data_IF_515934318556
#
_entry.id   IF_515934318556
#
_cell.length_a   1.000
_cell.length_b   1.000
_cell.length_c   1.000
_cell.angle_alpha   90.00
_cell.angle_beta   90.00
_cell.angle_gamma   90.00
#
_symmetry.space_group_name_H-M   'P 1'
#
loop_
_entity.id
_entity.type
_entity.pdbx_description
1 polymer ?
#
# COMPACT_ATOMS: atom_id res chain seq x y z
N UNK A 1 38.59 -40.68 -32.13
CA UNK A 1 38.21 -39.11 -31.41
C UNK A 1 37.57 -39.67 -30.23
N UNK A 2 38.00 -40.00 -28.84
CA UNK A 2 37.81 -39.97 -27.83
C UNK A 2 38.85 -39.47 -26.72
N UNK A 3 40.11 -38.81 -26.78
CA UNK A 3 40.92 -38.60 -26.36
C UNK A 3 40.89 -36.73 -26.23
N UNK A 4 40.45 -36.40 -27.28
CA UNK A 4 40.28 -35.17 -27.95
C UNK A 4 39.38 -34.21 -27.33
N UNK A 5 38.11 -35.07 -27.46
CA UNK A 5 36.76 -34.67 -26.76
C UNK A 5 36.14 -35.18 -25.60
N UNK A 6 36.15 -34.62 -24.39
CA UNK A 6 35.45 -36.05 -23.59
C UNK A 6 34.02 -35.29 -23.47
N UNK A 7 32.76 -35.82 -24.44
CA UNK A 7 31.57 -35.08 -24.09
C UNK A 7 30.63 -35.58 -22.84
N UNK A 8 30.93 -36.58 -22.02
CA UNK A 8 30.75 -37.18 -21.35
C UNK A 8 30.82 -36.04 -19.57
N UNK A 9 31.88 -35.37 -19.47
CA UNK A 9 32.46 -34.25 -19.02
C UNK A 9 31.69 -32.98 -19.06
N UNK A 10 31.81 -32.85 -20.63
CA UNK A 10 30.96 -31.79 -21.09
C UNK A 10 29.37 -31.28 -20.91
N UNK A 11 28.70 -32.47 -20.88
CA UNK A 11 27.67 -32.76 -20.45
C UNK A 11 27.36 -32.53 -19.31
N UNK A 12 27.92 -33.10 -18.09
CA UNK A 12 28.29 -33.47 -16.61
C UNK A 12 28.63 -31.65 -16.24
N UNK A 13 29.45 -30.78 -16.91
CA UNK A 13 29.72 -29.52 -16.64
C UNK A 13 28.57 -28.85 -16.83
N UNK A 14 27.55 -28.69 -18.41
CA UNK A 14 26.55 -28.56 -18.16
C UNK A 14 25.30 -28.38 -17.46
N UNK A 15 25.70 -30.00 -16.93
CA UNK A 15 24.78 -29.85 -16.19
C UNK A 15 24.77 -29.57 -14.66
N UNK A 16 26.20 -29.39 -14.11
CA UNK A 16 26.32 -28.89 -13.22
C UNK A 16 26.17 -27.08 -13.27
N UNK A 17 26.43 -26.38 -14.55
CA UNK A 17 25.66 -24.95 -14.74
C UNK A 17 25.01 -25.10 -14.59
N UNK A 18 23.50 -25.70 -15.01
CA UNK A 18 22.26 -25.36 -14.68
C UNK A 18 22.18 -25.69 -13.15
N UNK A 19 22.19 -26.84 -12.68
CA UNK A 19 21.84 -26.87 -11.28
C UNK A 19 22.57 -25.14 -10.08
N UNK A 20 23.52 -24.95 -10.75
CA UNK A 20 23.97 -23.75 -10.26
C UNK A 20 23.33 -23.06 -9.99
N UNK A 21 22.83 -22.32 -11.57
CA UNK A 21 21.77 -21.80 -11.80
C UNK A 21 20.63 -21.51 -10.93
N UNK A 22 19.98 -22.80 -11.01
CA UNK A 22 18.63 -22.84 -10.13
C UNK A 22 18.95 -22.64 -8.53
N UNK A 23 19.97 -23.45 -8.14
CA UNK A 23 20.18 -22.96 -6.81
C UNK A 23 20.39 -21.50 -6.80
N UNK A 24 20.92 -20.62 -7.66
CA UNK A 24 20.72 -19.28 -6.96
C UNK A 24 19.47 -18.29 -7.09
N UNK A 25 18.63 -19.28 -8.10
CA UNK A 25 17.52 -18.38 -8.26
C UNK A 25 17.05 -19.09 -7.04
N UNK A 26 16.79 -20.09 -6.39
CA UNK A 26 16.09 -20.67 -5.15
C UNK A 26 16.47 -19.59 -4.26
N UNK A 27 17.95 -19.57 -3.75
CA UNK A 27 18.30 -18.63 -2.76
C UNK A 27 17.86 -17.14 -3.37
N UNK A 28 17.44 -16.60 -4.18
CA UNK A 28 17.17 -15.35 -4.42
C UNK A 28 15.89 -14.93 -3.81
N UNK A 29 15.05 -16.13 -4.11
CA UNK A 29 13.33 -16.12 -3.82
C UNK A 29 13.04 -16.52 -2.24
N UNK A 30 14.20 -16.90 -1.71
CA UNK A 30 14.11 -17.24 -0.14
C UNK A 30 14.65 -16.09 0.51
N UNK A 31 15.68 -15.45 -0.08
CA UNK A 31 16.03 -13.92 0.50
C UNK A 31 14.98 -12.83 0.71
N UNK A 32 14.81 -12.74 -0.84
CA UNK A 32 12.97 -12.07 -1.20
C UNK A 32 11.88 -12.31 -0.16
N UNK A 33 11.94 -13.25 -0.13
CA UNK A 33 10.65 -13.65 0.48
C UNK A 33 9.48 -13.84 -0.37
N UNK A 34 10.05 -13.21 -2.37
CA UNK A 34 9.03 -13.11 -2.78
C UNK A 34 8.74 -14.29 -3.96
N UNK A 35 7.82 -14.70 -4.53
CA UNK A 35 7.58 -15.71 -5.29
C UNK A 35 7.93 -15.38 -6.87
N UNK A 36 7.91 -13.98 -6.82
CA UNK A 36 8.15 -13.93 -8.32
C UNK A 36 9.31 -12.36 -7.69
N UNK A 37 10.73 -12.71 -8.28
CA UNK A 37 11.06 -11.58 -7.99
C UNK A 37 12.05 -10.76 -9.32
N UNK A 38 11.59 -11.37 -10.66
CA UNK A 38 11.91 -11.12 -11.96
C UNK A 38 10.72 -10.74 -12.86
N UNK A 39 10.57 -9.90 -13.45
CA UNK A 39 9.36 -9.55 -14.66
C UNK A 39 9.45 -10.76 -15.77
N UNK A 40 10.89 -11.02 -15.68
CA UNK A 40 11.12 -12.68 -17.14
C UNK A 40 10.79 -14.10 -16.33
N UNK A 41 10.26 -13.77 -14.61
CA UNK A 41 9.75 -15.26 -14.48
C UNK A 41 8.18 -15.47 -14.00
N UNK A 42 7.36 -14.47 -14.47
CA UNK A 42 6.22 -14.20 -14.34
C UNK A 42 5.94 -12.79 -14.90
N UNK A 43 5.67 -12.58 -16.12
CA UNK A 43 5.30 -10.83 -16.22
C UNK A 43 3.45 -10.58 -15.89
N UNK A 44 2.84 -11.55 -15.75
CA UNK A 44 1.54 -11.32 -15.79
C UNK A 44 1.52 -11.54 -14.19
N UNK A 45 2.06 -12.14 -13.75
CA UNK A 45 1.53 -11.70 -12.11
C UNK A 45 2.51 -10.21 -11.75
N UNK A 46 3.45 -10.54 -12.20
CA UNK A 46 4.24 -9.07 -11.72
C UNK A 46 3.41 -8.36 -11.95
N UNK A 47 2.71 -7.82 -13.00
CA UNK A 47 2.06 -6.57 -13.55
C UNK A 47 0.63 -6.73 -12.56
N UNK A 48 0.32 -8.04 -12.39
CA UNK A 48 -1.30 -8.01 -11.26
C UNK A 48 -0.43 -7.65 -10.25
N UNK A 49 0.63 -8.19 -9.59
CA UNK A 49 0.95 -7.73 -7.99
C UNK A 49 1.50 -5.91 -8.15
N UNK A 50 1.79 -5.69 -8.61
CA UNK A 50 2.14 -4.04 -8.86
C UNK A 50 0.61 -3.56 -9.15
N UNK A 51 -0.11 -3.50 -9.72
CA UNK A 51 -1.37 -3.20 -10.02
C UNK A 51 -2.11 -3.49 -8.77
N UNK A 52 -2.14 -4.24 -7.85
CA UNK A 52 -2.34 -4.78 -6.29
C UNK A 52 -2.16 -3.58 -5.67
N UNK A 53 -0.73 -3.80 -5.35
CA UNK A 53 0.24 -2.54 -4.90
C UNK A 53 -0.04 -1.32 -5.19
N UNK A 54 -0.37 -0.67 -6.18
CA UNK A 54 -1.01 0.26 -6.52
C UNK A 54 -2.22 0.91 -5.99
N UNK A 55 -3.27 0.07 -5.84
CA UNK A 55 -4.52 0.02 -5.52
C UNK A 55 -4.60 -0.29 -4.05
N UNK A 56 -3.69 -0.60 -3.21
CA UNK A 56 -3.53 -0.63 -1.89
C UNK A 56 -2.93 0.65 -1.09
N UNK A 57 -1.93 0.95 -1.92
CA UNK A 57 -1.53 2.49 -1.68
C UNK A 57 -2.96 3.44 -1.83
N UNK A 58 -3.20 3.62 -2.73
CA UNK A 58 -4.85 4.44 -3.23
C UNK A 58 -5.32 4.04 -2.57
N UNK A 59 -6.09 3.20 -1.87
CA UNK A 59 -6.70 2.94 -0.54
C UNK A 59 -6.56 3.36 0.99
N UNK A 60 -5.14 3.50 1.63
CA UNK A 60 -4.73 3.44 1.67
C UNK A 60 -4.67 5.24 2.65
N UNK A 61 -4.32 5.60 0.89
CA UNK A 61 -4.32 7.56 0.59
C UNK A 61 -5.91 7.84 1.07
N UNK A 62 -6.82 6.93 0.46
CA UNK A 62 -8.60 7.59 0.51
C UNK A 62 -8.59 7.26 2.04
N UNK A 63 -8.15 6.06 2.60
CA UNK A 63 -8.77 6.08 4.03
C UNK A 63 -8.05 7.06 4.87
N UNK A 64 -6.96 7.58 4.44
CA UNK A 64 -6.94 8.76 5.23
C UNK A 64 -7.43 9.76 5.21
N UNK A 65 -7.26 10.22 3.73
CA UNK A 65 -8.54 11.63 3.41
C UNK A 65 -10.21 11.63 3.95
N UNK A 66 -10.62 10.36 4.42
CA UNK A 66 -11.62 9.86 4.85
C UNK A 66 -11.39 10.23 6.25
N UNK A 67 -10.93 10.34 7.17
CA UNK A 67 -10.90 10.25 8.30
C UNK A 67 -9.98 11.92 8.89
N UNK A 68 -9.49 12.60 7.68
CA UNK A 68 -9.15 14.02 7.80
C UNK A 68 -10.79 14.67 7.30
N UNK A 69 -11.83 14.34 6.30
CA UNK A 69 -12.97 14.83 6.44
C UNK A 69 -13.86 14.78 7.17
N UNK A 70 -13.76 13.27 8.56
CA UNK A 70 -14.30 13.04 9.39
C UNK A 70 -13.95 13.99 10.67
N UNK A 71 -12.26 14.34 10.60
CA UNK A 71 -11.90 15.39 11.84
C UNK A 71 -12.35 16.58 11.50
N UNK A 72 -12.57 16.90 10.18
CA UNK A 72 -13.08 18.57 9.33
C UNK A 72 -14.52 18.98 9.78
N UNK A 73 -15.31 17.79 10.23
CA UNK A 73 -16.81 17.85 10.19
C UNK A 73 -16.59 17.84 11.83
N UNK A 74 -15.99 17.08 12.54
CA UNK A 74 -16.42 17.31 13.43
C UNK A 74 -15.70 18.60 14.44
N UNK A 75 -15.03 19.00 13.91
CA UNK A 75 -14.25 19.85 14.29
C UNK A 75 -15.75 21.59 13.55
N UNK A 76 -16.00 21.06 12.72
CA UNK A 76 -17.37 22.38 12.04
C UNK A 76 -18.29 22.30 12.92
N UNK A 77 -18.94 20.66 13.18
CA UNK A 77 -19.99 20.79 14.29
C UNK A 77 -19.86 21.24 15.65
N UNK A 78 -18.43 21.16 16.07
CA UNK A 78 -17.88 21.89 17.27
C UNK A 78 -18.17 23.22 17.84
N UNK A 79 -17.63 23.90 16.36
CA UNK A 79 -17.93 25.34 16.30
C UNK A 79 -19.23 26.17 15.87
N UNK A 80 -20.05 24.87 15.26
CA UNK A 80 -21.70 25.12 15.23
C UNK A 80 -22.43 24.84 16.52
N UNK A 81 -21.56 24.15 17.35
CA UNK A 81 -22.28 24.06 18.51
C UNK A 81 -22.22 25.24 19.87
N UNK A 82 -21.29 25.73 19.91
CA UNK A 82 -20.96 26.84 20.46
C UNK A 82 -21.83 28.31 19.40
N UNK A 83 -21.75 28.28 18.18
CA UNK A 83 -22.55 29.11 17.35
C UNK A 83 -23.74 28.73 17.83
N UNK A 84 -24.33 27.38 18.06
CA UNK A 84 -26.42 27.54 18.77
C UNK A 84 -26.12 28.53 19.94
N UNK A 85 -25.25 27.63 20.61
CA UNK A 85 -25.76 28.00 22.24
C UNK A 85 -25.30 29.32 22.49
N UNK A 86 -24.45 30.66 21.45
CA UNK A 86 -23.98 31.55 21.48
C UNK A 86 -25.40 32.64 21.30
N UNK A 87 -26.38 31.91 19.96
CA UNK A 87 -27.85 32.36 19.55
C UNK A 87 -28.73 32.27 20.66
N UNK A 88 -28.97 31.26 21.48
CA UNK A 88 -29.51 30.95 22.43
C UNK A 88 -29.51 32.11 23.88
N UNK A 89 -27.98 32.31 23.80
CA UNK A 89 -27.80 33.56 25.25
C UNK A 89 -28.38 34.93 23.84
N UNK A 90 -28.20 35.06 23.13
CA UNK A 90 -28.54 36.28 22.65
C UNK A 90 -30.41 36.67 22.59
N UNK A 91 -30.58 35.10 22.34
CA UNK A 91 -32.22 35.86 22.47
C UNK A 91 -32.83 35.50 24.14
N UNK A 92 -32.02 34.88 24.63
CA UNK A 92 -32.73 35.77 25.91
C UNK A 92 -32.63 36.58 26.28
N UNK A 93 -30.91 37.43 26.10
CA UNK A 93 -30.48 38.67 26.53
C UNK A 93 -31.45 39.64 25.59
N UNK A 94 -32.17 39.26 24.21
CA UNK A 94 -33.13 40.38 23.95
C UNK A 94 -34.33 40.34 24.50
N UNK A 95 -34.98 39.34 25.17
CA UNK A 95 -36.24 38.96 25.84
C UNK A 95 -36.02 39.67 26.97
N UNK A 96 -34.83 39.21 28.03
CA UNK A 96 -34.44 40.35 29.21
C UNK A 96 -34.69 41.98 28.52
N UNK A 97 -34.08 42.48 27.39
CA UNK A 97 -34.20 43.97 27.15
C UNK A 97 -35.61 44.39 26.77
N UNK A 98 -36.57 43.38 26.59
CA UNK A 98 -37.48 43.69 26.64
C UNK A 98 -38.35 44.19 27.47
N UNK A 99 -38.27 43.22 28.50
CA UNK A 99 -39.10 43.14 29.68
C UNK A 99 -38.52 43.96 31.19
N UNK A 100 -37.41 44.53 30.59
CA UNK A 100 -37.09 45.32 31.72
C UNK A 100 -37.00 46.93 31.52
N UNK A 101 -37.96 47.19 30.52
CA UNK A 101 -38.13 48.75 30.06
C UNK A 101 -40.05 48.68 30.23
#
# INVERSE_FOLDING_TARGET
MIINHNIAALTAYRNMVIAGNMVTRAIERLYSGLRINRAADDPAGLAISERIRAQIRGLRQASRNAQDGISMIQTAEGALNETHAMIQRIRELVIQGTTEH
#
